data_IF_221615459369
#
_entry.id   IF_221615459369
#
_cell.length_a   1.000
_cell.length_b   1.000
_cell.length_c   1.000
_cell.angle_alpha   90.00
_cell.angle_beta   90.00
_cell.angle_gamma   90.00
#
_symmetry.space_group_name_H-M   'P 1'
#
loop_
_entity.id
_entity.type
_entity.pdbx_description
1 polymer ?
#
# COMPACT_ATOMS: atom_id res chain seq x y z
N UNK A 1 -14.51 -4.04 9.35
CA UNK A 1 -14.41 -5.03 8.21
C UNK A 1 -14.42 -4.30 6.15
N UNK A 2 -13.28 -3.84 6.15
CA UNK A 2 -12.99 -3.67 4.88
C UNK A 2 -13.00 -4.71 4.24
N UNK A 3 -14.17 -4.46 3.02
CA UNK A 3 -14.04 -6.18 2.36
C UNK A 3 -13.48 -6.50 0.64
N UNK A 4 -13.00 -6.99 0.47
CA UNK A 4 -11.88 -7.04 -0.41
C UNK A 4 -12.71 -6.55 -2.35
N UNK A 5 -13.91 -6.06 -2.06
CA UNK A 5 -14.45 -5.18 -2.94
C UNK A 5 -14.01 -3.54 -3.12
N UNK A 6 -13.52 -3.50 -2.06
CA UNK A 6 -12.63 -2.06 -1.70
C UNK A 6 -11.20 -2.24 -2.64
N UNK A 7 -10.53 -2.87 -2.88
CA UNK A 7 -9.31 -3.42 -3.57
C UNK A 7 -9.42 -3.34 -4.78
N UNK A 8 -10.35 -3.47 -5.72
CA UNK A 8 -10.25 -3.38 -7.08
C UNK A 8 -10.49 -2.42 -7.39
N UNK A 9 -10.76 -1.37 -6.77
CA UNK A 9 -11.06 0.38 -7.89
C UNK A 9 -9.86 1.71 -7.91
N UNK A 10 -9.14 1.14 -9.12
CA UNK A 10 -8.85 2.07 -9.91
C UNK A 10 -8.98 3.26 -9.29
N UNK A 11 -8.05 3.61 -8.78
CA UNK A 11 -8.25 5.36 -7.81
C UNK A 11 -6.99 5.31 -7.97
N UNK A 12 -6.85 6.45 -8.52
CA UNK A 12 -5.34 7.41 -8.30
C UNK A 12 -5.40 7.65 -6.73
N UNK A 13 -4.08 7.71 -6.32
CA UNK A 13 -3.83 7.74 -4.99
C UNK A 13 -2.71 8.24 -4.44
N UNK A 14 -2.77 9.26 -3.38
CA UNK A 14 -2.08 9.71 -2.57
C UNK A 14 -1.41 8.87 -1.91
N UNK A 15 0.12 8.92 -1.19
CA UNK A 15 0.16 8.64 0.27
C UNK A 15 0.93 10.16 1.26
N UNK A 16 0.63 9.36 2.56
CA UNK A 16 1.49 10.66 3.22
C UNK A 16 2.91 10.28 3.97
N UNK A 17 3.76 10.21 3.45
CA UNK A 17 4.84 9.77 4.22
C UNK A 17 5.62 10.85 4.69
N UNK A 18 6.58 9.81 5.66
CA UNK A 18 7.63 11.03 6.28
C UNK A 18 9.18 10.92 5.34
N UNK A 19 9.46 12.23 5.01
CA UNK A 19 10.34 12.46 3.99
C UNK A 19 12.21 11.85 5.20
N UNK A 20 12.89 11.29 4.30
CA UNK A 20 13.90 10.59 4.60
C UNK A 20 13.72 9.65 5.64
N UNK A 21 12.29 8.88 5.79
CA UNK A 21 11.74 7.98 6.79
C UNK A 21 11.94 6.51 5.47
N UNK A 22 12.65 5.61 5.77
CA UNK A 22 12.53 4.56 4.86
C UNK A 22 11.65 3.77 5.24
N UNK A 23 10.68 3.57 4.19
CA UNK A 23 9.75 2.41 4.59
C UNK A 23 10.01 0.32 4.06
N UNK A 24 11.46 0.61 3.93
CA UNK A 24 11.75 -0.22 3.03
C UNK A 24 12.10 -1.42 4.11
N UNK A 25 11.79 -1.11 5.26
CA UNK A 25 12.13 -2.21 6.40
C UNK A 25 11.18 -2.33 7.75
N UNK A 26 10.13 -1.69 7.25
CA UNK A 26 9.17 -1.41 8.05
C UNK A 26 7.70 -2.91 7.87
N UNK A 27 7.79 -3.18 9.32
CA UNK A 27 7.37 -4.56 8.92
C UNK A 27 6.04 -4.24 9.81
N UNK A 28 4.63 -4.03 9.73
CA UNK A 28 3.49 -3.70 9.97
C UNK A 28 2.42 -5.10 9.71
N UNK A 29 2.59 -5.81 9.05
CA UNK A 29 1.56 -6.39 8.37
C UNK A 29 2.11 -7.35 7.27
N UNK A 30 1.08 -8.83 6.65
CA UNK A 30 1.31 -9.61 5.81
C UNK A 30 1.83 -8.27 4.58
N UNK A 31 1.16 -7.27 4.39
CA UNK A 31 1.33 -6.87 3.12
C UNK A 31 2.48 -6.03 3.09
N UNK A 32 2.80 -5.79 4.11
CA UNK A 32 4.52 -4.73 4.52
C UNK A 32 5.78 -6.56 4.35
N UNK A 33 5.39 -6.81 4.58
CA UNK A 33 6.49 -8.07 4.08
C UNK A 33 6.77 -8.07 3.02
N UNK A 34 5.35 -8.54 2.20
CA UNK A 34 5.20 -8.86 0.47
C UNK A 34 5.52 -7.97 -0.18
N UNK A 35 5.67 -6.33 0.15
CA UNK A 35 6.07 -5.13 -0.50
C UNK A 35 7.62 -5.35 -0.70
N UNK A 36 8.21 -5.61 0.87
CA UNK A 36 9.61 -5.37 1.29
C UNK A 36 10.34 -6.55 0.57
N UNK A 37 10.05 -7.59 0.64
CA UNK A 37 10.72 -8.65 -0.39
C UNK A 37 10.57 -8.29 -1.75
N UNK A 38 9.25 -7.88 -2.34
CA UNK A 38 8.92 -7.89 -3.63
C UNK A 38 10.56 -6.40 -4.19
N UNK A 39 10.60 -5.19 -3.77
CA UNK A 39 11.32 -3.69 -4.10
C UNK A 39 12.60 -5.03 -4.24
N UNK A 40 13.02 -5.96 -2.91
CA UNK A 40 14.57 -6.55 -2.62
C UNK A 40 14.79 -7.64 -3.70
N UNK A 41 13.51 -8.06 -4.18
CA UNK A 41 13.68 -9.36 -4.86
C UNK A 41 13.57 -9.70 -6.00
N UNK A 42 12.16 -9.04 -6.19
CA UNK A 42 10.94 -9.54 -7.29
C UNK A 42 11.61 -8.41 -8.20
N UNK A 43 11.94 -7.08 -8.13
CA UNK A 43 11.60 -6.05 -8.86
C UNK A 43 13.65 -5.67 -9.59
N UNK A 44 13.89 -6.43 -8.62
CA UNK A 44 15.37 -6.25 -9.21
C UNK A 44 15.96 -7.20 -10.09
N UNK A 45 15.00 -8.49 -10.52
CA UNK A 45 15.40 -9.63 -11.46
C UNK A 45 14.35 -8.85 -11.87
N UNK A 46 12.86 -8.77 -12.30
CA UNK A 46 12.15 -7.85 -12.71
C UNK A 46 13.14 -7.15 -14.23
N UNK A 47 13.66 -5.59 -13.45
CA UNK A 47 14.69 -5.39 -13.96
C UNK A 47 15.90 -5.90 -15.18
N UNK A 48 16.14 -7.16 -14.92
CA UNK A 48 17.32 -7.66 -15.43
C UNK A 48 16.76 -8.80 -16.46
N UNK A 49 15.12 -9.23 -16.08
CA UNK A 49 14.54 -9.69 -17.35
C UNK A 49 14.77 -8.93 -19.22
N UNK A 50 15.07 -9.79 -20.42
CA UNK A 50 14.51 -9.70 -21.18
C UNK A 50 13.62 -9.05 -21.56
N UNK A 51 13.17 -8.26 -22.49
CA UNK A 51 11.64 -7.86 -22.79
C UNK A 51 10.56 -8.67 -23.28
N UNK A 52 10.86 -9.69 -23.86
CA UNK A 52 10.50 -11.30 -24.22
C UNK A 52 9.88 -11.60 -22.82
N UNK A 53 11.03 -11.97 -22.36
CA UNK A 53 10.50 -12.55 -20.81
C UNK A 53 9.28 -12.19 -20.38
N UNK A 54 9.63 -10.67 -19.53
CA UNK A 54 8.54 -9.77 -19.19
C UNK A 54 7.24 -10.07 -19.34
N UNK A 55 7.01 -10.25 -20.98
CA UNK A 55 5.81 -10.70 -22.22
C UNK A 55 5.78 -11.73 -21.49
N UNK A 56 6.11 -12.79 -21.96
CA UNK A 56 5.60 -13.84 -21.14
C UNK A 56 5.21 -14.26 -19.26
N UNK A 57 5.75 -13.52 -18.42
CA UNK A 57 5.31 -13.77 -17.18
C UNK A 57 3.75 -12.78 -17.50
N UNK A 58 3.63 -11.49 -18.36
CA UNK A 58 2.42 -11.19 -18.32
C UNK A 58 1.57 -11.62 -19.18
N UNK A 59 1.80 -11.93 -19.79
CA UNK A 59 0.64 -13.16 -20.72
C UNK A 59 0.31 -14.86 -19.83
N UNK A 60 1.31 -14.85 -18.96
CA UNK A 60 0.64 -15.91 -17.50
C UNK A 60 -0.37 -15.42 -16.11
N UNK A 61 -0.43 -13.97 -16.61
CA UNK A 61 -1.45 -13.31 -15.86
C UNK A 61 -0.49 -12.82 -14.33
N UNK A 62 1.18 -13.03 -14.68
CA UNK A 62 2.26 -12.40 -13.81
C UNK A 62 2.87 -11.06 -14.36
N UNK A 63 2.40 -10.09 -12.82
CA UNK A 63 2.76 -8.89 -12.93
C UNK A 63 3.87 -8.82 -12.00
N UNK A 64 4.86 -7.96 -12.16
CA UNK A 64 6.07 -7.70 -10.83
C UNK A 64 5.38 -7.12 -9.62
N UNK A 65 4.60 -6.40 -9.64
CA UNK A 65 3.73 -6.04 -8.42
C UNK A 65 2.57 -7.51 -7.92
N UNK A 66 2.04 -8.07 -8.66
CA UNK A 66 1.53 -9.57 -8.42
C UNK A 66 2.35 -10.95 -8.29
N UNK A 67 3.61 -11.00 -8.57
CA UNK A 67 4.37 -11.30 -8.07
C UNK A 67 4.68 -12.16 -6.76
N UNK A 68 4.64 -11.57 -5.86
CA UNK A 68 4.58 -11.97 -4.39
C UNK A 68 3.43 -11.07 -3.36
N UNK A 69 2.77 -11.46 -3.06
CA UNK A 69 1.38 -10.92 -2.13
C UNK A 69 0.75 -11.82 -1.08
N UNK A 70 -0.14 -11.30 -0.77
CA UNK A 70 -1.02 -11.89 0.54
C UNK A 70 -1.82 -13.06 -0.36
N UNK A 71 -2.28 -14.10 0.63
CA UNK A 71 -3.38 -15.03 -0.27
C UNK A 71 -4.29 -14.06 0.11
N UNK A 72 -5.42 -14.14 -0.79
CA UNK A 72 -6.88 -13.74 -0.93
C UNK A 72 -7.36 -14.09 1.04
N UNK A 73 -7.38 -15.38 1.26
CA UNK A 73 -7.94 -15.47 2.54
C UNK A 73 -6.97 -14.60 3.61
N UNK A 74 -6.04 -14.15 3.60
CA UNK A 74 -5.73 -12.75 4.29
C UNK A 74 -6.85 -11.76 4.92
N UNK A 75 -7.32 -11.14 4.22
CA UNK A 75 -7.92 -10.13 3.62
C UNK A 75 -9.96 -10.43 4.24
N UNK A 76 -10.21 -12.06 4.25
CA UNK A 76 -11.36 -12.28 4.73
C UNK A 76 -11.34 -13.22 6.26
N UNK A 77 -10.21 -13.71 6.41
CA UNK A 77 -9.90 -14.66 7.26
C UNK A 77 -8.93 -14.12 8.68
N UNK A 78 -8.20 -13.28 8.01
CA UNK A 78 -6.82 -12.90 8.56
C UNK A 78 -5.64 -14.21 8.60
N UNK A 79 -5.96 -14.81 7.66
CA UNK A 79 -4.42 -16.18 7.42
C UNK A 79 -4.02 -15.66 6.87
N UNK A 80 -2.20 -16.04 7.17
CA UNK A 80 -1.28 -14.99 6.76
C UNK A 80 -0.40 -16.17 5.96
N UNK A 81 -0.61 -16.12 4.88
CA UNK A 81 0.05 -17.09 3.55
C UNK A 81 0.44 -16.07 2.57
N UNK A 82 1.50 -16.10 2.35
CA UNK A 82 1.97 -15.33 0.95
C UNK A 82 2.08 -16.58 -0.15
N UNK A 83 1.36 -15.73 -1.48
CA UNK A 83 1.76 -16.40 -2.38
C UNK A 83 3.07 -16.12 -3.33
N UNK A 84 3.73 -16.81 -3.98
CA UNK A 84 4.21 -16.61 -4.91
C UNK A 84 4.30 -17.27 -6.09
N UNK A 85 3.66 -16.29 -7.10
CA UNK A 85 3.34 -17.08 -8.13
C UNK A 85 4.42 -16.91 -9.41
N UNK A 86 4.88 -18.19 -9.90
CA UNK A 86 6.15 -18.43 -10.99
C UNK A 86 6.10 -18.19 -11.60
N UNK A 87 4.45 -19.03 -12.26
CA UNK A 87 4.26 -18.62 -13.65
C UNK A 87 4.72 -17.52 -14.83
N UNK A 88 4.77 -18.08 -15.97
CA UNK A 88 5.50 -17.28 -16.90
C UNK A 88 7.03 -16.97 -16.63
N UNK A 89 7.80 -17.57 -15.40
CA UNK A 89 9.10 -16.57 -15.30
C UNK A 89 9.76 -18.13 -16.08
N UNK A 90 11.34 -17.10 -16.58
CA UNK A 90 11.93 -18.52 -17.26
C UNK A 90 12.54 -19.60 -15.82
N UNK A 91 12.69 -21.01 -15.94
CA UNK A 91 13.12 -21.54 -15.12
C UNK A 91 14.26 -21.54 -14.19
N UNK A 92 15.40 -21.17 -15.13
CA UNK A 92 16.43 -20.68 -13.90
C UNK A 92 16.31 -19.47 -13.27
N UNK A 93 15.58 -18.56 -13.15
CA UNK A 93 14.63 -17.51 -12.15
C UNK A 93 14.11 -18.39 -10.77
N UNK A 94 13.23 -18.79 -11.34
CA UNK A 94 12.52 -20.11 -10.08
C UNK A 94 13.02 -20.35 -8.70
N UNK A 95 14.30 -20.99 -9.34
CA UNK A 95 14.93 -21.13 -7.70
C UNK A 95 15.21 -20.26 -6.83
N UNK A 96 16.09 -18.82 -7.82
CA UNK A 96 16.42 -17.52 -7.37
C UNK A 96 15.64 -17.09 -6.66
N UNK A 97 14.20 -17.05 -6.78
CA UNK A 97 13.30 -16.87 -6.47
C UNK A 97 12.51 -16.91 -5.40
N UNK A 98 12.45 -18.68 -5.19
CA UNK A 98 11.99 -19.29 -4.16
C UNK A 98 13.35 -18.93 -2.58
N UNK A 99 15.13 -19.28 -3.39
CA UNK A 99 15.83 -19.25 -2.72
C UNK A 99 16.13 -17.61 -1.97
N UNK A 100 15.41 -16.88 -2.55
CA UNK A 100 15.18 -14.92 -2.38
C UNK A 100 14.24 -15.24 -1.37
N UNK A 101 12.78 -15.76 -1.62
CA UNK A 101 12.31 -15.15 -0.65
C UNK A 101 12.54 -16.51 0.67
N UNK A 102 12.95 -17.36 0.94
CA UNK A 102 13.65 -17.74 2.00
C UNK A 102 14.99 -17.26 2.55
N UNK A 103 15.90 -16.77 1.98
CA UNK A 103 16.64 -15.71 2.48
C UNK A 103 15.89 -14.21 3.26
N UNK A 104 15.03 -13.77 3.00
CA UNK A 104 14.37 -12.35 3.06
C UNK A 104 13.20 -12.67 4.31
N UNK A 105 12.56 -13.86 4.32
CA UNK A 105 12.42 -13.82 5.70
C UNK A 105 13.36 -14.76 6.50
N UNK A 106 13.85 -15.09 6.60
CA UNK A 106 15.17 -15.36 7.36
C UNK A 106 15.87 -14.05 7.80
N UNK A 107 16.10 -13.34 6.89
CA UNK A 107 17.02 -11.91 6.99
C UNK A 107 15.70 -11.25 8.19
N UNK A 108 14.44 -11.10 7.85
CA UNK A 108 13.53 -10.34 8.52
C UNK A 108 13.13 -11.08 9.71
N UNK A 109 13.71 -12.14 10.34
CA UNK A 109 13.28 -12.89 11.24
C UNK A 109 11.91 -13.44 11.06
N UNK A 110 11.10 -13.48 10.61
CA UNK A 110 9.86 -13.94 10.45
C UNK A 110 9.73 -15.79 10.38
N UNK A 111 8.90 -15.71 11.35
CA UNK A 111 8.91 -17.43 11.65
C UNK A 111 8.62 -18.02 10.30
N UNK A 112 8.53 -19.09 9.61
CA UNK A 112 7.17 -19.35 8.26
C UNK A 112 7.07 -20.87 8.59
N UNK A 113 6.30 -21.11 7.57
CA UNK A 113 6.29 -23.08 7.81
C UNK A 113 6.79 -23.76 6.61
N UNK A 114 6.64 -24.78 5.77
CA UNK A 114 6.85 -25.10 4.51
C UNK A 114 6.20 -24.34 3.53
N UNK A 115 7.45 -24.19 2.39
CA UNK A 115 6.61 -24.55 0.86
C UNK A 115 6.16 -24.93 0.45
N UNK A 116 4.57 -24.65 0.05
CA UNK A 116 3.79 -25.76 -1.06
C UNK A 116 3.82 -25.14 -2.29
N UNK A 117 4.02 -25.70 -3.41
CA UNK A 117 3.47 -25.78 -4.54
C UNK A 117 2.21 -26.41 -4.85
N UNK A 118 1.61 -25.14 -4.90
CA UNK A 118 0.00 -25.89 -5.61
C UNK A 118 -0.71 -24.97 -6.79
N UNK A 119 -1.84 -25.03 -7.22
CA UNK A 119 -2.07 -24.77 -8.31
C UNK A 119 -2.96 -22.96 -7.86
N UNK A 120 -2.91 -22.25 -8.70
CA UNK A 120 -3.58 -20.70 -8.34
C UNK A 120 -5.03 -21.09 -8.75
N UNK A 121 -5.92 -20.61 -8.02
CA UNK A 121 -7.10 -20.83 -8.67
C UNK A 121 -7.56 -19.62 -9.57
N UNK A 122 -6.85 -18.49 -8.88
CA UNK A 122 -7.17 -16.65 -9.74
C UNK A 122 -6.24 -17.04 -10.84
N UNK A 123 -5.14 -17.42 -10.78
CA UNK A 123 -4.04 -17.11 -12.28
C UNK A 123 -4.54 -18.56 -13.21
N UNK A 124 -4.73 -19.86 -12.73
CA UNK A 124 -4.99 -20.47 -13.24
C UNK A 124 -2.82 -21.54 -13.65
N UNK A 125 -2.34 -20.79 -12.83
CA UNK A 125 -0.84 -21.34 -12.85
C UNK A 125 -0.37 -21.73 -11.05
N UNK A 126 0.91 -22.22 -11.43
CA UNK A 126 1.91 -22.30 -10.31
C UNK A 126 1.78 -21.33 -9.22
N UNK A 127 1.51 -21.58 -8.31
CA UNK A 127 1.82 -20.85 -6.97
C UNK A 127 2.49 -21.60 -5.78
N UNK A 128 3.27 -20.69 -4.99
CA UNK A 128 4.28 -21.48 -4.13
C UNK A 128 3.30 -20.72 -3.27
N UNK A 129 2.86 -21.32 -1.92
CA UNK A 129 1.98 -20.71 -0.75
C UNK A 129 3.45 -20.67 0.72
N UNK A 130 3.43 -20.02 1.12
CA UNK A 130 4.21 -19.87 2.76
C UNK A 130 3.25 -19.23 3.39
N UNK A 131 3.06 -20.53 4.65
CA UNK A 131 2.70 -19.91 5.66
C UNK A 131 3.07 -18.81 6.66
N UNK A 132 2.97 -17.69 7.59
CA UNK A 132 3.74 -16.65 7.85
C UNK A 132 3.16 -17.10 9.41
N UNK A 133 3.95 -17.63 9.98
CA UNK A 133 3.64 -18.14 11.74
C UNK A 133 3.82 -17.16 12.65
N UNK A 134 4.75 -16.25 12.29
CA UNK A 134 5.07 -14.66 13.64
C UNK A 134 5.87 -14.12 12.74
N UNK A 135 5.77 -13.27 13.53
CA UNK A 135 6.48 -11.86 12.91
C UNK A 135 6.85 -10.78 14.00
N UNK A 136 8.16 -9.62 14.10
CA UNK A 136 7.84 -9.13 15.34
C UNK A 136 7.64 -7.39 14.22
N UNK A 137 6.47 -6.56 14.33
CA UNK A 137 6.23 -5.96 13.91
C UNK A 137 6.99 -4.86 14.81
N UNK A 138 7.76 -3.59 13.49
CA UNK A 138 8.37 -2.45 13.52
C UNK A 138 7.47 -1.57 14.69
N UNK A 139 8.47 -1.53 15.58
CA UNK A 139 7.99 -0.43 16.83
C UNK A 139 8.72 1.50 16.69
N UNK A 140 7.62 2.24 17.00
CA UNK A 140 7.63 3.57 16.43
C UNK A 140 7.82 3.92 15.22
N UNK A 141 6.61 3.21 14.72
CA UNK A 141 6.96 3.99 12.72
C UNK A 141 5.44 4.62 12.30
N UNK A 142 5.18 5.39 11.44
CA UNK A 142 4.07 6.69 11.11
C UNK A 142 2.78 5.42 10.87
N UNK A 143 1.87 5.73 11.20
CA UNK A 143 0.54 5.19 10.93
C UNK A 143 0.59 5.05 9.13
N UNK A 144 0.57 4.46 8.70
CA UNK A 144 0.42 4.25 6.98
C UNK A 144 -1.17 5.26 6.67
N UNK A 145 -1.00 6.30 5.49
CA UNK A 145 -2.33 7.27 5.06
C UNK A 145 -1.95 6.85 3.94
N UNK A 146 -3.06 6.34 2.83
CA UNK A 146 -3.46 6.52 1.55
C UNK A 146 -4.41 7.00 1.69
N UNK A 147 -4.73 8.37 0.46
CA UNK A 147 -6.41 8.78 -0.13
C UNK A 147 -6.23 8.49 -1.11
N UNK A 148 -7.39 8.84 -1.76
CA UNK A 148 -7.79 9.28 -3.04
C UNK A 148 -6.97 10.49 -3.59
N UNK A 149 -7.43 10.52 -5.07
CA UNK A 149 -6.42 12.09 -5.07
C UNK A 149 -7.30 13.37 -5.06
N UNK A 150 -9.02 13.18 -4.83
CA UNK A 150 -10.03 13.69 -4.87
C UNK A 150 -9.94 14.22 -3.06
N UNK A 151 -9.96 13.25 -2.37
CA UNK A 151 -9.67 13.09 -0.92
C UNK A 151 -8.57 14.04 -0.64
N UNK A 152 -7.43 13.47 -1.09
CA UNK A 152 -6.22 14.08 -0.60
C UNK A 152 -6.24 16.05 -1.15
N UNK A 153 -7.07 16.06 -2.33
CA UNK A 153 -7.18 17.83 -2.51
C UNK A 153 -8.14 18.36 -1.64
N UNK A 154 -8.85 17.78 -1.56
CA UNK A 154 -9.94 18.14 -0.23
C UNK A 154 -9.21 18.92 1.20
N UNK A 155 -8.45 17.66 2.16
CA UNK A 155 -7.39 17.26 2.73
C UNK A 155 -6.67 18.65 2.48
N UNK A 156 -5.57 18.37 2.04
CA UNK A 156 -4.12 19.32 1.59
C UNK A 156 -4.30 20.85 1.62
N UNK A 157 -5.56 20.56 -0.01
CA UNK A 157 -5.73 21.95 -0.56
C UNK A 157 -7.01 22.55 -0.16
N UNK A 158 -7.97 22.07 -0.04
CA UNK A 158 -9.21 23.02 0.43
C UNK A 158 -9.50 23.25 1.88
N UNK A 159 -9.38 22.26 2.49
CA UNK A 159 -8.98 22.34 4.36
C UNK A 159 -7.51 22.93 4.77
N UNK A 160 -6.86 22.63 4.48
CA UNK A 160 -5.44 22.84 5.00
C UNK A 160 -4.75 23.88 4.29
N UNK A 161 -5.20 24.42 3.05
CA UNK A 161 -5.11 25.43 2.27
C UNK A 161 -2.78 25.41 2.01
N UNK A 162 -2.82 24.42 1.79
CA UNK A 162 -1.41 23.77 1.16
C UNK A 162 -1.72 24.30 -0.46
N UNK A 163 -0.95 24.80 -1.31
CA UNK A 163 -0.52 24.53 -2.76
C UNK A 163 -0.14 23.28 -2.86
N UNK A 164 -0.94 22.47 -3.89
CA UNK A 164 -0.40 21.68 -5.04
C UNK A 164 -0.59 21.57 -6.09
N UNK A 165 -0.19 19.91 -6.58
CA UNK A 165 -1.12 19.75 -8.26
C UNK A 165 -1.82 18.47 -7.90
N UNK A 166 -1.74 18.00 -9.51
CA UNK A 166 -2.02 16.97 -9.41
C UNK A 166 -0.81 15.77 -9.29
N UNK A 167 0.46 15.93 -8.78
CA UNK A 167 1.45 15.01 -8.62
C UNK A 167 1.45 15.71 -7.38
N UNK A 168 1.45 16.23 -6.46
CA UNK A 168 1.29 15.99 -4.85
C UNK A 168 1.43 17.75 -4.12
N UNK A 169 1.54 18.03 -3.13
CA UNK A 169 1.79 18.49 -2.59
C UNK A 169 3.25 19.34 -1.67
N UNK A 170 4.50 18.74 -2.91
CA UNK A 170 5.33 18.68 -2.46
C UNK A 170 6.38 18.63 -0.55
N UNK A 171 6.59 18.63 -0.31
CA UNK A 171 7.41 18.62 1.09
C UNK A 171 6.49 19.70 2.18
N UNK A 172 5.85 19.21 3.00
CA UNK A 172 5.48 20.05 4.16
C UNK A 172 6.59 19.94 5.37
N UNK A 173 6.35 20.85 5.90
CA UNK A 173 7.11 21.09 7.34
C UNK A 173 6.07 20.46 8.29
N UNK A 174 6.65 19.35 9.35
CA UNK A 174 5.54 18.44 10.29
C UNK A 174 4.52 19.76 11.33
N UNK A 175 5.43 20.70 11.64
CA UNK A 175 4.98 21.84 12.58
C UNK A 175 3.65 22.80 12.09
N UNK A 176 4.22 23.03 10.56
CA UNK A 176 2.94 23.65 9.98
C UNK A 176 1.76 22.88 9.77
N UNK A 177 2.17 21.74 8.81
CA UNK A 177 0.97 20.19 8.97
C UNK A 177 0.37 20.71 10.69
N UNK A 178 0.71 20.20 11.62
CA UNK A 178 0.18 20.13 12.67
C UNK A 178 -0.25 21.51 13.56
N UNK A 179 -0.08 22.47 13.42
CA UNK A 179 0.01 24.00 13.72
C UNK A 179 -2.05 24.24 12.39
N UNK A 180 -1.56 23.83 11.17
CA UNK A 180 -2.75 24.25 10.06
C UNK A 180 -4.14 23.35 10.70
N UNK A 181 -3.76 21.84 11.15
CA UNK A 181 -4.76 20.62 11.65
C UNK A 181 -5.62 21.38 12.72
N UNK A 182 -4.51 21.83 14.14
CA UNK A 182 -4.63 22.04 15.03
C UNK A 182 -5.45 23.68 15.26
N UNK A 183 -5.46 24.31 14.42
CA UNK A 183 -6.24 25.71 14.26
C UNK A 183 -7.58 25.55 13.10
N UNK A 184 -8.26 24.59 12.93
CA UNK A 184 -8.95 24.46 11.63
C UNK A 184 -10.52 24.10 12.45
N UNK A 185 -11.38 24.92 12.58
CA UNK A 185 -12.87 25.26 12.99
C UNK A 185 -13.43 24.09 12.22
N UNK A 186 -14.22 23.12 13.54
CA UNK A 186 -14.92 22.05 13.35
C UNK A 186 -16.11 22.22 12.17
N UNK A 187 -16.73 23.71 12.77
CA UNK A 187 -17.78 23.64 11.58
C UNK A 187 -17.83 24.08 10.64
N UNK A 188 -16.34 24.67 9.85
CA UNK A 188 -15.98 25.07 8.40
C UNK A 188 -15.52 23.11 7.74
N UNK A 189 -15.67 22.03 8.10
CA UNK A 189 -15.81 20.73 7.76
C UNK A 189 -17.11 20.61 7.21
N UNK A 190 -18.35 21.39 7.76
CA UNK A 190 -19.62 20.94 7.13
C UNK A 190 -19.60 21.61 5.53
N UNK A 191 -18.92 22.17 4.99
CA UNK A 191 -18.97 23.23 4.08
C UNK A 191 -18.53 22.10 3.38
N UNK A 192 -17.45 21.43 3.35
CA UNK A 192 -16.61 20.39 2.66
C UNK A 192 -17.25 18.74 2.86
N UNK A 193 -17.72 18.19 3.80
CA UNK A 193 -19.00 16.95 3.92
C UNK A 193 -19.57 17.25 2.36
N UNK A 194 -19.35 15.61 1.96
CA UNK A 194 -20.30 15.53 0.85
C UNK A 194 -20.08 13.23 0.92
N UNK A 195 -21.44 13.38 0.44
CA UNK A 195 -21.69 11.78 0.81
C UNK A 195 -20.86 11.54 -1.08
N UNK A 196 -20.45 9.87 -0.58
CA UNK A 196 -19.77 9.19 -1.30
C UNK A 196 -21.02 8.76 -2.58
N UNK A 197 -21.00 9.73 -3.91
CA UNK A 197 -21.48 8.92 -4.71
C UNK A 197 -21.43 8.32 -5.93
N UNK A 198 -21.67 6.90 -5.93
CA UNK A 198 -21.89 5.94 -6.72
C UNK A 198 -22.08 6.03 -8.10
N UNK A 199 -21.77 6.38 -9.28
CA UNK A 199 -21.68 6.64 -10.79
C UNK A 199 -21.96 5.58 -11.52
N UNK A 200 -23.19 4.54 -11.89
CA UNK A 200 -22.89 3.40 -12.59
C UNK A 200 -23.19 3.87 -13.74
N UNK A 201 -22.27 3.62 -14.66
CA UNK A 201 -22.56 3.35 -16.43
C UNK A 201 -23.49 2.24 -16.68
N UNK A 202 -24.38 2.57 -17.40
CA UNK A 202 -25.30 1.15 -17.90
C UNK A 202 -24.40 0.45 -18.65
N UNK A 203 -24.16 -0.65 -17.55
CA UNK A 203 -23.67 -2.22 -17.99
C UNK A 203 -21.70 -1.89 -17.61
N UNK A 204 -21.49 -1.17 -17.35
CA UNK A 204 -19.93 -0.66 -16.81
C UNK A 204 -19.32 -1.02 -15.30
N UNK A 205 -18.10 -0.56 -14.95
CA UNK A 205 -17.55 -0.55 -13.63
C UNK A 205 -18.94 0.54 -12.69
N UNK A 206 -18.67 0.08 -11.65
CA UNK A 206 -18.77 1.13 -10.45
C UNK A 206 -18.02 2.34 -10.09
N UNK A 207 -18.31 3.66 -10.68
CA UNK A 207 -17.48 4.59 -10.14
C UNK A 207 -18.14 5.18 -9.08
N UNK A 208 -17.25 4.81 -7.85
CA UNK A 208 -17.37 5.93 -6.90
C UNK A 208 -16.72 7.39 -7.04
N UNK A 209 -17.37 8.44 -7.10
CA UNK A 209 -16.83 9.52 -7.42
C UNK A 209 -16.70 10.14 -5.71
N UNK A 210 -15.44 10.39 -5.51
CA UNK A 210 -15.31 10.90 -4.26
C UNK A 210 -16.55 11.11 -2.79
N UNK A 211 -16.03 12.28 -2.21
CA UNK A 211 -17.15 12.42 -1.11
C UNK A 211 -16.85 11.16 0.32
N UNK A 212 -16.81 12.56 1.33
CA UNK A 212 -16.25 12.11 2.95
C UNK A 212 -16.61 12.92 3.47
N UNK A 213 -17.73 11.85 4.30
CA UNK A 213 -18.62 12.79 5.70
C UNK A 213 -17.24 13.68 6.79
N UNK A 214 -18.48 13.86 7.59
CA UNK A 214 -16.86 14.83 8.77
C UNK A 214 -16.67 14.03 9.10
N UNK A 215 -17.02 12.90 10.17
CA UNK A 215 -16.11 11.99 10.44
C UNK A 215 -15.01 11.51 9.69
N UNK A 216 -15.41 11.07 8.45
CA UNK A 216 -14.36 10.56 7.69
C UNK A 216 -13.55 11.72 7.33
N UNK A 217 -13.26 12.82 7.41
CA UNK A 217 -12.34 13.81 7.25
C UNK A 217 -11.52 14.04 8.68
N UNK A 218 -12.45 14.14 9.98
CA UNK A 218 -11.66 14.14 11.09
C UNK A 218 -11.03 12.92 11.21
N UNK A 219 -11.01 11.72 11.43
CA UNK A 219 -10.45 10.43 11.10
C UNK A 219 -9.14 10.87 10.76
N UNK A 220 -8.99 11.25 9.00
CA UNK A 220 -7.77 11.30 8.42
C UNK A 220 -7.02 12.75 8.93
N UNK A 221 -7.92 13.89 9.15
CA UNK A 221 -6.59 14.95 9.99
C UNK A 221 -6.36 14.35 11.03
N UNK A 222 -7.00 13.42 11.96
CA UNK A 222 -6.29 12.90 12.77
C UNK A 222 -5.07 11.94 13.00
N UNK A 223 -5.26 11.27 12.41
CA UNK A 223 -4.18 10.55 11.03
C UNK A 223 -2.88 11.30 10.32
N UNK A 224 -3.27 12.06 10.26
CA UNK A 224 -2.51 13.12 9.64
C UNK A 224 -1.66 13.72 10.73
N UNK A 225 -2.24 14.56 11.54
CA UNK A 225 -1.75 14.41 13.70
C UNK A 225 -1.01 14.11 13.42
N UNK A 226 -1.35 12.59 13.97
CA UNK A 226 -0.23 11.51 14.66
C UNK A 226 1.09 11.32 13.78
N UNK A 227 0.83 11.67 12.12
CA UNK A 227 2.12 11.46 11.64
C UNK A 227 3.06 12.20 11.75
N UNK A 228 2.37 13.69 11.56
CA UNK A 228 3.32 14.63 12.12
C UNK A 228 3.66 14.96 13.23
N UNK A 229 3.24 14.23 14.47
CA UNK A 229 3.61 14.79 15.70
C UNK A 229 4.77 13.71 15.65
N UNK A 230 4.53 12.26 14.94
CA UNK A 230 5.68 11.33 14.73
C UNK A 230 7.29 11.86 14.57
N UNK A 231 6.65 12.73 13.41
CA UNK A 231 8.07 13.06 12.67
C UNK A 231 8.53 14.12 13.45
N UNK A 232 8.08 15.11 13.49
CA UNK A 232 8.67 15.98 15.33
C UNK A 232 9.52 15.09 16.42
N UNK A 233 9.21 14.43 16.94
CA UNK A 233 9.37 13.54 18.01
C UNK A 233 10.73 12.62 17.78
N UNK A 234 10.27 12.03 16.47
CA UNK A 234 11.52 11.53 15.51
C UNK A 234 12.57 12.41 14.97
N UNK A 235 12.67 13.60 14.80
CA UNK A 235 13.95 14.89 14.67
C UNK A 235 13.47 15.02 12.54
N UNK A 236 12.72 14.73 12.16
CA UNK A 236 12.10 14.52 10.59
C UNK A 236 11.83 15.91 10.11
N UNK A 237 12.29 16.44 9.23
CA UNK A 237 11.28 18.01 9.12
C UNK A 237 10.82 18.02 7.81
N UNK A 238 10.22 16.87 7.17
CA UNK A 238 9.34 17.15 6.17
C UNK A 238 8.41 15.86 5.81
N UNK A 239 7.21 15.99 5.46
CA UNK A 239 6.27 15.47 5.17
C UNK A 239 5.84 15.46 3.59
N UNK A 240 5.72 14.09 2.97
CA UNK A 240 5.49 14.06 1.78
C UNK A 240 4.10 13.40 1.08
N UNK A 241 2.91 14.37 0.23
CA UNK A 241 2.17 13.58 0.23
C UNK A 241 2.34 13.67 -1.51
N UNK A 242 2.01 12.20 -2.07
CA UNK A 242 1.99 11.93 -3.45
C UNK A 242 1.94 10.51 -3.91
#
# INVERSE_FOLDING_TARGET
MNTFKNWLYLNEGMSVSVVGHSEEDVIRDLDSICNNIREKLVVPLWNKLPEESKKQIQKAGGLSSGTIVPDGSYYETGEQVINLYTNGWPEEFVPKLLSGLKYYLDSLKIKYGPFKQEQSGLFGGDVVRVPVLSFDKTKNVPTPLHLNNLNAKLIFSDILGFAGDESGYGEIPPEELLFKIDSYEREKLAIHARDAFGQKTKNGPQYFQGGIDIEGIESRLQTIRSIAKWAIDNHYSGISVS
#
